data_IF_509583351124
#
_entry.id   IF_509583351124
#
_cell.length_a   1.000
_cell.length_b   1.000
_cell.length_c   1.000
_cell.angle_alpha   90.00
_cell.angle_beta   90.00
_cell.angle_gamma   90.00
#
_symmetry.space_group_name_H-M   'P 1'
#
loop_
_entity.id
_entity.type
_entity.pdbx_description
1 polymer ?
#
# COMPACT_ATOMS: atom_id res chain seq x y z
N UNK A 1 -3.10 20.08 -0.55
CA UNK A 1 -3.81 18.83 -1.24
C UNK A 1 -3.05 17.74 -0.92
N UNK A 2 -3.42 16.78 -0.12
CA UNK A 2 -2.95 15.72 -0.20
C UNK A 2 -2.57 14.79 -1.98
N UNK A 3 -1.51 14.20 -2.15
CA UNK A 3 -2.03 13.57 -3.73
C UNK A 3 -2.32 12.15 -3.54
N UNK A 4 -3.61 12.20 -4.84
CA UNK A 4 -4.27 10.65 -4.55
C UNK A 4 -3.56 10.25 -5.47
N UNK A 5 -3.75 8.74 -5.73
CA UNK A 5 -3.34 7.55 -6.22
C UNK A 5 -4.00 6.90 -6.87
N UNK A 6 -3.80 7.31 -8.53
CA UNK A 6 -5.27 5.95 -9.26
C UNK A 6 -4.57 4.80 -9.35
N UNK A 7 -5.28 3.59 -9.96
CA UNK A 7 -4.09 2.62 -10.51
C UNK A 7 -3.83 2.55 -11.94
N UNK A 8 -3.04 2.21 -11.42
CA UNK A 8 -1.45 2.18 -12.80
C UNK A 8 -1.24 1.27 -13.08
N UNK A 9 -1.87 0.37 -11.88
CA UNK A 9 -1.10 -1.19 -12.90
C UNK A 9 -2.01 -1.66 -14.31
N UNK A 10 -1.72 -3.18 -14.88
CA UNK A 10 -2.18 -3.66 -15.55
C UNK A 10 -3.83 -3.44 -15.99
N UNK A 11 -4.15 -3.58 -17.37
CA UNK A 11 -5.50 -3.35 -17.29
C UNK A 11 -6.60 -5.09 -16.86
N UNK A 12 -5.59 -6.09 -17.43
CA UNK A 12 -5.69 -7.50 -17.54
C UNK A 12 -6.37 -7.97 -15.36
N UNK A 13 -5.43 -7.25 -14.41
CA UNK A 13 -5.38 -7.09 -13.33
C UNK A 13 -6.55 -6.41 -12.91
N UNK A 14 -7.20 -5.33 -13.42
CA UNK A 14 -8.77 -4.79 -13.03
C UNK A 14 -9.66 -5.33 -13.09
N UNK A 15 -9.49 -5.67 -15.04
CA UNK A 15 -10.60 -6.66 -15.35
C UNK A 15 -11.16 -8.05 -14.67
N UNK A 16 -10.05 -8.63 -14.07
CA UNK A 16 -9.90 -10.23 -13.12
C UNK A 16 -10.37 -9.94 -12.09
N UNK A 17 -10.39 -8.57 -11.03
CA UNK A 17 -10.85 -8.38 -9.57
C UNK A 17 -11.81 -8.25 -9.39
N UNK A 18 -12.91 -9.16 -8.41
CA UNK A 18 -14.32 -8.51 -8.03
C UNK A 18 -14.25 -7.74 -7.06
N UNK A 19 -14.92 -6.44 -7.86
CA UNK A 19 -14.46 -4.77 -7.04
C UNK A 19 -15.33 -4.70 -6.02
N UNK A 20 -16.60 -5.34 -5.97
CA UNK A 20 -17.29 -5.61 -4.81
C UNK A 20 -16.84 -6.25 -3.37
N UNK A 21 -15.34 -7.12 -3.47
CA UNK A 21 -15.21 -7.42 -2.43
C UNK A 21 -13.80 -6.28 -2.59
N UNK A 22 -14.39 -5.91 -1.36
CA UNK A 22 -13.26 -4.67 -0.79
C UNK A 22 -12.52 -5.21 0.45
N UNK A 23 -11.56 -4.36 1.23
CA UNK A 23 -10.77 -4.63 2.06
C UNK A 23 -11.96 -4.19 3.86
N UNK A 24 -11.53 -4.78 4.34
CA UNK A 24 -11.37 -4.31 5.49
C UNK A 24 -11.13 -3.10 6.46
N UNK A 25 -12.19 -2.25 7.02
CA UNK A 25 -11.64 -1.00 7.51
C UNK A 25 -11.18 -1.09 8.85
N UNK A 26 -9.70 -0.92 9.24
CA UNK A 26 -9.31 -1.22 10.51
C UNK A 26 -10.00 0.27 11.47
N UNK A 27 -10.44 -0.17 12.53
CA UNK A 27 -10.35 1.25 13.68
C UNK A 27 -10.17 1.12 15.17
N UNK A 28 -9.57 -0.02 15.16
CA UNK A 28 -9.05 -0.30 16.61
C UNK A 28 -8.11 -1.57 16.31
N UNK A 29 -7.19 -2.26 17.31
CA UNK A 29 -6.49 -3.40 17.69
C UNK A 29 -7.04 -4.64 17.39
N UNK A 30 -8.60 -4.58 18.02
CA UNK A 30 -9.78 -5.58 17.98
C UNK A 30 -10.73 -5.56 16.46
N UNK A 31 -10.66 -4.53 16.08
CA UNK A 31 -10.97 -4.92 14.21
C UNK A 31 -9.80 -5.94 13.52
N UNK A 32 -8.36 -5.59 14.07
CA UNK A 32 -7.22 -6.52 13.11
C UNK A 32 -7.58 -8.09 14.11
N UNK A 33 -7.67 -7.97 15.05
CA UNK A 33 -8.41 -9.65 15.69
C UNK A 33 -8.96 -10.15 15.00
N UNK A 34 -10.34 -9.67 14.81
CA UNK A 34 -11.67 -9.98 14.23
C UNK A 34 -11.36 -10.25 12.56
N UNK A 35 -10.33 -9.52 11.70
CA UNK A 35 -10.19 -9.88 10.94
C UNK A 35 -9.62 -10.87 10.33
N UNK A 36 -8.73 -10.66 11.43
CA UNK A 36 -7.61 -12.14 11.48
C UNK A 36 -8.34 -13.33 11.70
N UNK A 37 -9.57 -13.65 12.61
CA UNK A 37 -9.99 -14.42 12.73
C UNK A 37 -11.27 -14.97 11.46
N UNK A 38 -11.22 -13.62 10.86
CA UNK A 38 -12.69 -14.24 10.10
C UNK A 38 -12.09 -14.28 8.46
N UNK A 39 -10.54 -14.02 8.11
CA UNK A 39 -10.02 -14.15 7.12
C UNK A 39 -8.91 -15.69 7.43
N UNK A 40 -9.24 -16.30 8.79
CA UNK A 40 -8.36 -17.76 8.83
C UNK A 40 -6.99 -17.08 8.65
N UNK A 41 -6.31 -16.40 9.18
CA UNK A 41 -5.45 -15.87 9.00
C UNK A 41 -3.98 -16.82 10.15
N UNK A 42 -3.08 -17.43 10.17
CA UNK A 42 -1.96 -17.52 10.69
C UNK A 42 -0.85 -16.70 10.78
N UNK A 43 -0.82 -16.69 12.02
CA UNK A 43 0.66 -15.86 12.64
C UNK A 43 1.95 -16.86 12.44
N UNK A 44 3.13 -16.32 11.94
CA UNK A 44 4.33 -16.54 11.70
C UNK A 44 5.00 -16.24 12.90
N UNK A 45 5.94 -16.46 13.39
CA UNK A 45 6.51 -15.76 14.65
C UNK A 45 5.89 -14.08 15.28
N UNK A 46 4.45 -15.08 15.57
CA UNK A 46 3.74 -13.76 16.28
C UNK A 46 3.81 -12.82 15.18
N UNK A 47 3.78 -12.78 13.96
CA UNK A 47 3.26 -11.63 13.56
C UNK A 47 2.76 -12.10 11.90
N UNK A 48 1.73 -11.16 10.99
CA UNK A 48 0.94 -11.46 10.10
C UNK A 48 0.98 -10.31 9.22
N UNK A 49 1.67 -10.20 7.85
CA UNK A 49 1.65 -9.49 6.89
C UNK A 49 0.08 -8.89 6.38
N UNK A 50 0.02 -8.21 6.12
CA UNK A 50 -1.73 -7.44 5.74
C UNK A 50 -1.11 -6.82 3.76
N UNK A 51 -2.55 -6.71 2.86
CA UNK A 51 -2.37 -5.72 2.02
C UNK A 51 -2.83 -4.63 2.60
N UNK A 52 -2.52 -3.32 2.69
CA UNK A 52 -3.32 -2.47 3.21
C UNK A 52 -3.42 -1.12 1.83
N UNK A 53 -4.51 -0.11 2.40
CA UNK A 53 -4.58 0.51 1.65
C UNK A 53 -5.20 1.73 2.65
N UNK A 54 -5.00 3.41 2.37
CA UNK A 54 -5.34 4.37 2.78
C UNK A 54 -6.53 4.98 2.13
N UNK A 55 -7.51 4.75 2.35
CA UNK A 55 -8.59 5.11 1.40
C UNK A 55 -9.03 6.97 1.54
N UNK A 56 -10.10 7.42 0.61
CA UNK A 56 -9.88 9.16 0.75
C UNK A 56 -10.72 9.34 1.91
N UNK A 57 -10.74 8.71 3.02
CA UNK A 57 -11.19 9.03 4.10
C UNK A 57 -10.28 8.99 5.14
N UNK A 58 -9.11 8.42 5.22
CA UNK A 58 -7.77 8.44 5.89
C UNK A 58 -8.06 7.52 6.65
N UNK A 59 -8.79 6.59 6.29
CA UNK A 59 -9.16 5.21 7.00
C UNK A 59 -7.88 4.10 6.49
N UNK A 60 -7.68 3.28 7.19
CA UNK A 60 -6.49 2.14 7.50
C UNK A 60 -7.72 0.80 6.57
N UNK A 61 -7.09 0.41 5.24
CA UNK A 61 -7.83 -0.52 5.33
C UNK A 61 -7.17 -2.02 4.98
N UNK A 62 -6.99 -3.03 5.08
CA UNK A 62 -6.92 -4.19 5.04
C UNK A 62 -7.47 -5.24 4.36
N UNK A 63 -6.27 -6.04 4.00
CA UNK A 63 -7.08 -7.51 2.85
C UNK A 63 -5.84 -8.74 3.23
N UNK A 64 -5.89 -9.77 2.75
CA UNK A 64 -5.01 -10.75 2.56
C UNK A 64 -3.55 -10.40 1.83
N UNK A 65 -2.71 -10.73 2.19
CA UNK A 65 -1.07 -10.01 1.61
C UNK A 65 -1.52 -10.18 -0.02
N UNK A 66 -1.64 -11.49 -0.27
CA UNK A 66 -1.41 -11.50 -1.49
C UNK A 66 -2.69 -11.48 -2.38
N UNK A 67 -4.05 -10.25 -2.05
CA UNK A 67 -4.70 -9.75 -2.37
C UNK A 67 -4.03 -8.55 -3.05
N UNK A 68 -4.97 -8.15 -4.50
CA UNK A 68 -4.71 -6.91 -5.18
C UNK A 68 -4.85 -5.70 -4.57
N UNK A 69 -3.83 -4.53 -4.16
CA UNK A 69 -4.05 -3.64 -3.90
C UNK A 69 -5.71 -2.76 -4.47
N UNK A 70 -5.81 -2.88 -5.11
CA UNK A 70 -7.15 -2.52 -6.39
C UNK A 70 -8.14 -2.99 -5.73
N UNK A 71 -8.44 -4.48 -5.52
CA UNK A 71 -9.67 -4.97 -5.08
C UNK A 71 -9.52 -4.46 -3.36
N UNK A 72 -8.42 -4.21 -2.51
CA UNK A 72 -8.69 -3.83 -1.15
C UNK A 72 -9.27 -2.50 -1.60
N UNK A 73 -9.28 -1.50 -2.71
CA UNK A 73 -9.63 -0.42 -2.78
C UNK A 73 -11.07 -0.13 -3.12
N UNK A 74 -11.49 -1.44 -3.47
CA UNK A 74 -12.37 -1.45 -4.53
C UNK A 74 -13.03 -0.70 -5.79
N UNK A 75 -11.17 -0.12 -6.28
CA UNK A 75 -11.14 0.43 -7.81
C UNK A 75 -10.86 1.63 -7.61
N UNK A 76 -11.22 2.04 -6.51
CA UNK A 76 -11.09 3.58 -5.57
C UNK A 76 -9.43 4.14 -5.69
N UNK A 77 -9.60 5.44 -6.20
CA UNK A 77 -8.15 6.17 -6.14
C UNK A 77 -7.58 6.15 -3.98
N UNK A 78 -6.34 6.28 -3.98
CA UNK A 78 -6.14 5.62 -2.47
C UNK A 78 -4.61 7.17 -2.32
N UNK A 79 -5.09 7.18 -0.94
CA UNK A 79 -3.53 8.45 -0.34
C UNK A 79 -2.69 7.41 0.07
N UNK A 80 -2.17 6.44 0.18
CA UNK A 80 -1.53 5.35 0.09
C UNK A 80 -1.64 3.93 -0.05
N UNK A 81 -0.54 2.73 -0.38
CA UNK A 81 -0.80 1.55 -0.57
C UNK A 81 -0.03 0.35 -0.46
N UNK A 82 0.52 -0.66 0.13
CA UNK A 82 1.34 -1.68 0.60
C UNK A 82 1.27 -2.33 1.23
N UNK A 83 2.12 -2.89 1.44
CA UNK A 83 2.22 -4.02 2.80
C UNK A 83 2.34 -3.61 4.39
N UNK A 84 1.77 -3.81 5.14
CA UNK A 84 1.56 -3.53 6.78
C UNK A 84 2.30 -5.36 7.28
N UNK A 85 2.62 -5.27 8.39
CA UNK A 85 3.15 -6.04 8.97
C UNK A 85 2.48 -5.96 10.83
N UNK A 86 1.71 -6.45 11.32
CA UNK A 86 1.21 -6.61 12.56
C UNK A 86 2.11 -7.66 13.43
N UNK A 87 2.79 -7.88 14.98
CA UNK A 87 2.80 -7.90 15.65
C UNK A 87 1.62 -8.10 17.02
N UNK A 88 1.93 -9.43 17.09
CA UNK A 88 0.37 -9.85 17.70
C UNK A 88 0.20 -10.60 19.00
N UNK A 89 0.61 -9.99 20.37
CA UNK A 89 1.04 -11.01 21.68
C UNK A 89 -0.63 -10.82 22.22
N UNK A 90 -0.92 -11.82 23.11
CA UNK A 90 -1.55 -11.98 24.49
C UNK A 90 -3.13 -10.62 24.18
N UNK A 91 -3.57 -10.26 22.74
CA UNK A 91 -4.60 -9.26 21.77
C UNK A 91 -4.22 -7.96 21.87
N UNK A 92 -2.53 -7.39 22.11
CA UNK A 92 -1.81 -6.74 22.33
C UNK A 92 -1.82 -6.17 20.03
N UNK A 93 -2.01 -5.40 19.60
CA UNK A 93 -1.58 -5.11 18.56
C UNK A 93 -0.71 -4.27 17.94
N UNK A 94 0.26 -4.64 17.53
CA UNK A 94 1.29 -3.21 17.26
C UNK A 94 1.71 -3.20 15.36
N UNK A 95 1.97 -2.29 14.84
CA UNK A 95 2.03 -1.96 13.41
C UNK A 95 4.15 -2.36 13.73
N UNK A 96 4.39 -3.66 13.57
CA UNK A 96 6.11 -3.87 13.63
C UNK A 96 6.81 -3.29 12.34
N UNK A 97 5.86 -3.47 10.94
CA UNK A 97 6.54 -3.06 9.78
C UNK A 97 5.17 -2.42 8.70
N UNK A 98 5.89 -1.55 7.91
CA UNK A 98 5.21 -0.84 6.69
C UNK A 98 6.07 -0.75 5.42
N UNK A 99 5.63 -0.81 4.43
CA UNK A 99 6.47 -0.26 3.75
C UNK A 99 5.13 0.24 2.24
N UNK A 100 5.71 1.46 1.01
CA UNK A 100 4.70 1.63 0.17
C UNK A 100 4.66 0.82 -0.67
N UNK A 101 5.30 -0.33 -0.71
CA UNK A 101 4.98 -1.38 -1.83
C UNK A 101 3.64 -1.85 -2.61
N UNK A 102 3.51 -1.00 -3.86
CA UNK A 102 2.26 -1.09 -4.26
C UNK A 102 2.70 -0.70 -5.98
N UNK A 103 3.06 -1.97 -6.43
CA UNK A 103 2.87 -1.96 -8.34
C UNK A 103 1.66 -1.56 -8.92
N UNK A 104 0.82 -1.47 -8.17
CA UNK A 104 -0.67 -0.78 -9.01
C UNK A 104 -0.68 0.36 -8.83
N UNK A 105 -0.72 0.84 -7.45
CA UNK A 105 -0.80 2.10 -7.03
C UNK A 105 0.52 3.14 -7.07
N UNK A 106 1.63 2.60 -6.72
CA UNK A 106 2.52 3.59 -6.83
C UNK A 106 2.82 4.45 -5.93
N UNK A 107 2.57 4.48 -5.01
CA UNK A 107 2.43 5.72 -4.12
C UNK A 107 3.89 6.33 -3.72
N UNK A 108 4.23 7.32 -3.29
CA UNK A 108 5.56 8.60 -3.26
C UNK A 108 6.03 7.99 -1.68
N UNK A 109 7.19 8.03 -1.12
CA UNK A 109 7.21 7.95 0.72
C UNK A 109 6.37 8.91 0.92
N UNK A 110 6.07 10.58 0.43
CA UNK A 110 5.49 10.93 0.86
C UNK A 110 4.04 11.33 1.08
N UNK A 111 3.58 10.02 0.74
CA UNK A 111 2.20 9.61 1.47
C UNK A 111 2.39 8.90 2.61
N UNK A 112 3.32 9.13 3.44
CA UNK A 112 3.20 8.24 4.46
C UNK A 112 2.64 9.34 5.70
N UNK A 113 2.65 10.70 5.59
CA UNK A 113 1.77 11.35 6.77
C UNK A 113 0.03 10.84 6.62
N UNK A 114 -0.45 10.39 5.61
CA UNK A 114 -1.58 9.77 5.58
C UNK A 114 -1.68 8.21 6.01
N UNK A 115 -0.19 7.49 5.83
CA UNK A 115 -0.57 6.29 7.10
C UNK A 115 -0.04 6.74 8.24
N UNK A 116 0.06 7.58 8.43
CA UNK A 116 0.80 7.83 10.47
C UNK A 116 -0.88 8.09 10.83
N UNK A 117 -1.36 8.98 9.62
CA UNK A 117 -2.36 9.45 10.46
C UNK A 117 -3.92 8.38 10.62
N UNK A 118 -3.81 7.40 9.71
CA UNK A 118 -4.61 6.41 9.48
C UNK A 118 -4.41 5.47 11.13
N UNK A 119 -3.30 4.86 11.26
CA UNK A 119 -2.71 4.45 12.05
C UNK A 119 -3.51 4.93 12.89
N UNK A 120 -3.02 6.24 13.92
CA UNK A 120 -3.15 7.17 14.88
C UNK A 120 -4.86 6.66 15.31
N UNK A 121 -5.53 6.90 13.88
CA UNK A 121 -6.67 7.35 14.28
C UNK A 121 -7.79 5.73 14.47
N UNK A 122 -6.84 4.70 14.05
CA UNK A 122 -6.71 3.11 14.73
C UNK A 122 -7.04 2.53 16.09
N UNK A 123 -5.76 3.96 16.88
CA UNK A 123 -5.56 3.63 18.22
C UNK A 123 -4.40 2.57 18.01
N UNK A 124 -3.90 2.14 16.66
CA UNK A 124 -2.46 1.23 16.52
C UNK A 124 -1.23 2.19 17.00
N UNK A 125 -0.28 1.21 17.67
CA UNK A 125 1.13 1.48 18.07
C UNK A 125 2.28 1.37 16.56
N UNK A 126 3.17 1.99 15.96
CA UNK A 126 4.06 1.62 14.92
C UNK A 126 5.12 2.52 14.90
N UNK A 127 5.73 2.50 13.91
CA UNK A 127 6.63 3.23 13.23
C UNK A 127 6.39 4.60 13.13
N UNK A 128 7.51 5.37 13.22
CA UNK A 128 6.91 7.05 12.73
C UNK A 128 7.64 7.29 11.32
N UNK A 129 7.81 6.34 10.15
CA UNK A 129 8.18 6.09 8.72
C UNK A 129 8.08 4.93 8.34
N UNK A 130 7.50 4.58 7.08
CA UNK A 130 8.24 3.39 6.71
C UNK A 130 9.06 2.78 6.35
N UNK A 131 9.37 1.90 7.29
CA UNK A 131 10.41 0.63 7.78
C UNK A 131 10.99 0.18 6.28
N UNK A 132 10.71 0.51 4.77
CA UNK A 132 11.29 0.51 3.92
C UNK A 132 10.13 1.68 2.80
N UNK A 133 10.95 2.29 2.30
CA UNK A 133 10.44 3.30 1.69
C UNK A 133 10.57 2.81 0.16
N UNK A 134 9.76 2.80 -1.06
CA UNK A 134 10.18 2.36 -2.53
C UNK A 134 9.43 4.06 -3.13
N UNK A 135 10.27 4.08 -3.87
CA UNK A 135 10.12 5.05 -5.24
C UNK A 135 9.74 4.82 -6.75
N UNK A 136 9.26 4.82 -7.25
CA UNK A 136 8.32 4.23 -8.41
C UNK A 136 8.33 5.63 -9.62
N UNK A 137 8.76 5.36 -10.57
CA UNK A 137 8.96 5.77 -11.76
C UNK A 137 8.23 5.68 -13.29
N UNK A 138 7.76 5.92 -14.09
CA UNK A 138 7.42 5.56 -15.29
C UNK A 138 8.54 6.10 -16.38
N UNK A 139 9.17 5.20 -17.19
CA UNK A 139 9.63 5.77 -18.23
C UNK A 139 9.04 5.62 -19.93
N UNK A 140 9.31 7.25 -19.88
CA UNK A 140 8.41 7.32 -21.20
C UNK A 140 9.29 6.78 -22.80
N UNK A 141 10.03 6.59 -22.58
CA UNK A 141 10.55 5.46 -23.57
C UNK A 141 10.21 4.49 -24.26
N UNK A 142 10.43 3.27 -23.14
CA UNK A 142 10.23 2.12 -22.97
C UNK A 142 9.04 1.62 -22.49
N UNK A 143 8.21 2.33 -21.82
CA UNK A 143 6.85 1.56 -20.74
C UNK A 143 6.45 1.32 -19.73
N UNK A 144 8.25 0.61 -19.35
CA UNK A 144 8.18 0.57 -17.93
C UNK A 144 7.82 1.35 -16.44
N UNK A 145 7.48 0.65 -15.60
CA UNK A 145 7.08 1.28 -14.29
C UNK A 145 8.93 0.63 -13.51
N UNK A 146 9.38 1.66 -13.11
CA UNK A 146 10.97 1.31 -12.45
C UNK A 146 10.37 2.06 -10.91
N UNK A 147 11.33 1.01 -10.26
CA UNK A 147 11.70 1.43 -8.92
C UNK A 147 12.73 1.76 -9.20
N UNK A 148 13.05 3.46 -8.59
CA UNK A 148 14.49 3.95 -8.29
C UNK A 148 14.76 3.74 -6.76
N UNK A 149 16.25 3.31 -7.22
CA UNK A 149 17.32 3.06 -6.02
C UNK A 149 18.33 4.39 -6.29
N UNK A 150 18.59 4.12 -4.88
CA UNK A 150 19.78 5.31 -3.85
C UNK A 150 19.68 6.89 -4.46
N UNK A 151 18.55 7.28 -5.12
CA UNK A 151 18.23 8.56 -6.35
C UNK A 151 18.81 8.35 -7.15
N UNK A 152 19.00 6.97 -8.17
CA UNK A 152 19.31 7.34 -9.58
C UNK A 152 18.02 7.04 -10.29
N UNK A 153 17.62 7.58 -10.78
CA UNK A 153 16.70 7.97 -11.53
C UNK A 153 17.32 7.62 -13.54
N UNK A 154 17.61 6.22 -13.55
CA UNK A 154 17.65 5.87 -14.83
C UNK A 154 16.97 4.56 -14.98
N UNK A 155 16.35 4.47 -16.10
CA UNK A 155 15.67 2.95 -16.65
C UNK A 155 16.34 1.76 -16.64
N UNK A 156 15.93 1.17 -15.88
CA UNK A 156 17.08 -0.46 -15.80
C UNK A 156 16.73 -1.03 -17.04
N UNK A 157 16.09 -0.80 -17.84
CA UNK A 157 15.31 -1.63 -18.97
C UNK A 157 15.97 -0.83 -20.03
N UNK A 158 15.91 0.28 -20.02
CA UNK A 158 16.53 0.94 -21.30
C UNK A 158 17.46 2.25 -21.18
N UNK A 159 17.86 2.61 -20.02
CA UNK A 159 18.84 3.04 -19.48
C UNK A 159 18.56 4.44 -20.16
N UNK A 160 17.53 4.73 -20.38
CA UNK A 160 16.82 6.59 -20.27
C UNK A 160 16.48 6.88 -18.87
N UNK A 161 17.08 8.66 -19.14
CA UNK A 161 16.61 9.02 -17.70
C UNK A 161 15.62 9.10 -17.40
N UNK A 162 15.09 9.10 -16.12
CA UNK A 162 13.59 8.81 -16.22
C UNK A 162 13.27 10.43 -15.14
N UNK A 163 11.95 10.54 -15.09
CA UNK A 163 11.70 11.90 -14.53
C UNK A 163 11.60 12.02 -12.47
N UNK A 164 12.74 13.29 -12.08
CA UNK A 164 12.60 13.20 -11.09
C UNK A 164 11.87 13.61 -10.04
N UNK A 165 10.65 13.91 -10.95
CA UNK A 165 9.18 13.82 -10.04
C UNK A 165 8.28 12.99 -10.53
N UNK A 166 7.34 12.18 -9.55
CA UNK A 166 6.20 10.92 -9.90
C UNK A 166 5.93 11.50 -10.95
N UNK A 167 5.52 10.42 -11.52
CA UNK A 167 4.84 10.41 -13.31
C UNK A 167 3.93 9.51 -13.75
N UNK A 168 3.39 8.78 -12.77
CA UNK A 168 2.36 7.93 -12.99
C UNK A 168 1.22 8.35 -13.50
N UNK A 169 0.56 9.49 -12.72
CA UNK A 169 -1.08 9.66 -13.04
C UNK A 169 -1.43 9.33 -14.15
N UNK A 170 -0.70 9.77 -15.42
CA UNK A 170 -0.71 10.20 -16.77
C UNK A 170 -1.21 8.32 -17.84
N UNK A 171 -1.14 7.30 -16.93
CA UNK A 171 -1.50 5.89 -16.74
C UNK A 171 -3.21 5.77 -16.99
N UNK A 172 -3.61 6.96 -16.49
CA UNK A 172 -4.96 6.91 -16.45
C UNK A 172 -5.81 7.81 -17.55
#
# INVERSE_FOLDING_TARGET
MKRQYAYVGPASILGNVDLTQTGTKILSEQDVLQWMKHAEQELFNHQLTATFIINLQEELVINERHSEHVMCAGGHQVLSAGEITFEIEDREVIVAAITNQSTGYCPEPSSWPSVAKAIKKAQLEGPDYFTNAYEFRYCYQCEHINLVKDQVFECVVCENMLDTHWNLAQLN
#
